data_IF_124071129319
#
_entry.id   IF_124071129319
#
_cell.length_a   1.000
_cell.length_b   1.000
_cell.length_c   1.000
_cell.angle_alpha   90.00
_cell.angle_beta   90.00
_cell.angle_gamma   90.00
#
_symmetry.space_group_name_H-M   'P 1'
#
loop_
_entity.id
_entity.type
_entity.pdbx_description
1 polymer ?
#
# COMPACT_ATOMS: atom_id res chain seq x y z
N UNK A 1 -49.94 22.29 27.71
CA UNK A 1 -49.01 22.74 28.43
C UNK A 1 -48.86 21.89 29.49
N UNK A 2 -47.78 20.82 29.49
CA UNK A 2 -46.33 21.19 29.46
C UNK A 2 -45.74 19.95 29.11
N UNK A 3 -44.99 20.01 28.23
CA UNK A 3 -43.60 19.53 28.40
C UNK A 3 -43.13 18.21 28.65
N UNK A 4 -42.74 17.54 28.05
CA UNK A 4 -42.21 16.02 28.41
C UNK A 4 -40.65 16.04 28.60
N UNK A 5 -39.92 15.94 30.07
CA UNK A 5 -38.89 16.52 30.37
C UNK A 5 -37.85 15.20 29.52
N UNK A 6 -36.75 15.57 28.82
CA UNK A 6 -36.00 14.77 28.29
C UNK A 6 -35.22 14.05 29.51
N UNK A 7 -34.27 12.75 28.88
CA UNK A 7 -33.11 12.62 29.81
C UNK A 7 -32.97 10.93 28.66
N UNK A 8 -31.84 11.61 27.83
CA UNK A 8 -30.68 10.54 27.55
C UNK A 8 -30.49 9.15 26.75
N UNK A 9 -30.96 9.64 25.30
CA UNK A 9 -30.73 8.08 24.67
C UNK A 9 -28.87 9.07 23.70
N UNK A 10 -27.91 8.83 24.03
CA UNK A 10 -26.86 8.80 23.69
C UNK A 10 -25.79 8.30 24.23
N UNK A 11 -25.71 6.78 25.06
CA UNK A 11 -24.39 6.55 25.45
C UNK A 11 -24.26 5.76 25.70
N UNK A 12 -22.63 5.26 24.69
CA UNK A 12 -22.07 3.85 24.82
C UNK A 12 -22.44 2.84 23.79
N UNK A 13 -21.72 2.93 22.57
CA UNK A 13 -21.68 2.21 22.03
C UNK A 13 -20.27 1.69 22.24
N UNK A 14 -19.95 0.83 23.30
CA UNK A 14 -18.52 0.00 23.38
C UNK A 14 -18.94 -1.26 23.34
N UNK A 15 -17.76 -1.48 21.84
CA UNK A 15 -17.04 -2.37 22.07
C UNK A 15 -16.89 -3.38 21.77
N UNK A 16 -16.39 -4.14 20.41
CA UNK A 16 -16.67 -5.08 19.70
C UNK A 16 -15.14 -5.37 19.66
N UNK A 17 -14.13 -4.98 20.79
CA UNK A 17 -13.08 -5.60 20.31
C UNK A 17 -12.36 -7.19 20.39
N UNK A 18 -12.28 -8.10 19.49
CA UNK A 18 -12.23 -8.95 19.20
C UNK A 18 -10.38 -8.80 19.41
N UNK A 19 -10.11 -10.13 19.93
CA UNK A 19 -8.58 -9.92 20.08
C UNK A 19 -7.58 -10.35 18.44
N UNK A 20 -8.44 -10.65 17.20
CA UNK A 20 -8.49 -10.77 15.81
C UNK A 20 -7.57 -9.86 15.27
N UNK A 21 -7.78 -8.15 15.64
CA UNK A 21 -7.26 -7.01 14.75
C UNK A 21 -5.64 -6.48 15.22
N UNK A 22 -4.89 -7.35 16.15
CA UNK A 22 -3.59 -6.64 16.46
C UNK A 22 -2.80 -7.67 15.63
N UNK A 23 -3.07 -8.38 15.59
CA UNK A 23 -2.18 -9.62 14.31
C UNK A 23 -1.96 -9.07 13.22
N UNK A 24 -3.32 -8.86 12.77
CA UNK A 24 -3.39 -7.86 11.37
C UNK A 24 -2.85 -6.88 11.31
N UNK A 25 -3.14 -6.08 12.43
CA UNK A 25 -2.64 -4.47 12.23
C UNK A 25 -1.04 -4.57 12.49
N UNK A 26 -0.36 -5.80 13.34
CA UNK A 26 1.02 -5.58 13.37
C UNK A 26 1.69 -6.37 12.00
N UNK A 27 0.82 -7.25 11.16
CA UNK A 27 1.24 -7.03 10.16
C UNK A 27 1.46 -6.32 8.73
N UNK A 28 0.44 -5.38 9.19
CA UNK A 28 0.18 -4.32 8.02
C UNK A 28 0.89 -2.98 8.32
N UNK A 29 1.53 -2.98 10.09
CA UNK A 29 2.15 -2.03 10.22
C UNK A 29 3.91 -2.42 9.94
N UNK A 30 3.83 -3.50 9.64
CA UNK A 30 5.28 -4.21 9.12
C UNK A 30 5.50 -4.04 7.46
N UNK A 31 4.31 -4.53 7.04
CA UNK A 31 4.19 -4.27 5.87
C UNK A 31 4.45 -2.86 5.18
N UNK A 32 3.70 -1.97 5.67
CA UNK A 32 3.86 -0.75 5.52
C UNK A 32 5.03 0.15 5.47
N UNK A 33 6.08 -0.27 6.73
CA UNK A 33 7.66 -0.03 6.93
C UNK A 33 8.30 -0.73 5.68
N UNK A 34 8.08 -2.53 5.64
CA UNK A 34 9.14 -2.44 4.34
C UNK A 34 9.04 -1.96 3.24
N UNK A 35 7.88 -1.66 3.00
CA UNK A 35 7.60 -0.62 1.46
C UNK A 35 7.73 0.86 1.52
N UNK A 36 7.85 1.46 2.93
CA UNK A 36 8.41 2.86 3.31
C UNK A 36 9.98 2.76 3.07
N UNK A 37 10.53 1.96 3.77
CA UNK A 37 12.16 1.57 3.58
C UNK A 37 12.80 1.43 2.69
N UNK A 38 12.34 0.64 1.95
CA UNK A 38 12.82 -0.11 0.67
C UNK A 38 12.11 0.45 -0.74
N UNK A 39 11.20 0.90 -1.03
CA UNK A 39 10.47 0.91 -2.76
C UNK A 39 9.76 2.60 -2.21
N UNK A 40 9.06 3.08 -1.78
CA UNK A 40 8.57 4.14 -1.47
C UNK A 40 9.42 5.59 -1.70
N UNK A 41 10.20 5.70 -1.33
CA UNK A 41 11.16 6.80 -2.13
C UNK A 41 11.63 6.82 -3.18
N UNK A 42 11.78 6.12 -3.88
CA UNK A 42 12.49 5.94 -5.55
C UNK A 42 10.67 5.95 -6.36
N UNK A 43 9.66 5.55 -5.86
CA UNK A 43 8.53 5.02 -6.32
C UNK A 43 8.09 6.95 -6.44
N UNK A 44 7.87 7.37 -5.36
CA UNK A 44 7.84 8.88 -5.54
C UNK A 44 8.88 9.95 -6.21
N UNK A 45 10.33 9.58 -6.56
CA UNK A 45 11.23 10.22 -7.20
C UNK A 45 10.58 9.62 -8.65
N UNK A 46 10.30 8.67 -8.78
CA UNK A 46 9.62 8.25 -10.71
C UNK A 46 8.65 8.62 -10.85
N UNK A 47 7.48 8.43 -9.86
CA UNK A 47 6.17 9.22 -10.17
C UNK A 47 6.68 10.60 -10.55
N UNK A 48 7.03 11.44 -9.91
CA UNK A 48 7.38 13.12 -10.47
C UNK A 48 8.24 13.23 -11.45
N UNK A 49 8.99 12.55 -11.46
CA UNK A 49 9.65 12.81 -12.78
C UNK A 49 8.82 12.53 -14.19
N UNK A 50 8.13 11.24 -14.20
CA UNK A 50 7.29 10.95 -15.41
C UNK A 50 5.87 11.61 -15.46
N UNK A 51 5.72 12.28 -14.47
CA UNK A 51 4.39 13.18 -14.30
C UNK A 51 4.96 14.49 -15.00
N UNK A 52 6.38 15.11 -15.29
CA UNK A 52 6.87 16.03 -15.86
C UNK A 52 7.05 15.77 -17.18
N UNK A 53 7.96 14.85 -17.55
CA UNK A 53 8.25 14.31 -18.83
C UNK A 53 7.26 13.70 -19.63
N UNK A 54 6.06 13.26 -18.95
CA UNK A 54 5.16 12.83 -19.78
C UNK A 54 5.50 11.62 -21.11
N UNK A 55 6.50 10.48 -20.95
CA UNK A 55 6.66 10.15 -22.11
C UNK A 55 5.61 8.97 -22.68
N UNK A 56 5.80 9.01 -23.59
CA UNK A 56 4.89 7.99 -24.83
C UNK A 56 4.39 6.95 -24.09
N UNK A 57 5.26 5.89 -23.24
CA UNK A 57 5.56 5.20 -22.49
C UNK A 57 5.71 5.16 -21.56
N UNK A 58 4.83 5.78 -19.91
CA UNK A 58 4.94 5.74 -18.60
C UNK A 58 5.36 5.02 -18.19
N UNK A 59 4.84 3.67 -18.50
CA UNK A 59 5.43 2.37 -17.30
C UNK A 59 6.84 1.71 -18.10
N UNK A 60 7.44 1.84 -18.77
CA UNK A 60 8.34 1.52 -19.40
C UNK A 60 9.38 2.69 -18.97
N UNK A 61 9.12 3.83 -19.08
CA UNK A 61 9.98 4.74 -17.90
C UNK A 61 10.46 4.64 -16.74
N UNK A 62 9.21 4.24 -15.84
CA UNK A 62 9.09 4.09 -14.47
C UNK A 62 9.56 3.02 -14.34
N UNK A 63 9.62 1.96 -14.87
CA UNK A 63 10.70 0.46 -14.75
C UNK A 63 11.82 0.83 -14.78
N UNK A 64 12.43 1.46 -16.42
CA UNK A 64 13.86 1.84 -16.27
C UNK A 64 13.76 2.66 -15.26
N UNK A 65 13.38 3.39 -14.97
CA UNK A 65 13.89 4.69 -13.80
C UNK A 65 14.16 3.65 -12.37
N UNK A 66 13.37 3.10 -11.79
CA UNK A 66 13.45 2.03 -10.76
C UNK A 66 14.77 1.35 -10.99
N UNK A 67 15.02 0.41 -12.14
CA UNK A 67 16.29 -0.06 -12.35
C UNK A 67 17.48 0.40 -12.62
N UNK A 68 17.40 1.80 -13.04
CA UNK A 68 18.69 2.66 -12.79
C UNK A 68 18.59 3.35 -11.43
N UNK A 69 17.73 3.52 -10.76
CA UNK A 69 18.15 4.22 -9.14
C UNK A 69 17.99 3.06 -8.03
N UNK A 70 18.11 1.66 -8.69
CA UNK A 70 18.34 0.70 -7.06
C UNK A 70 19.44 0.34 -6.68
N UNK A 71 19.81 0.39 -5.68
CA UNK A 71 20.76 0.83 -5.04
C UNK A 71 21.59 -0.81 -4.83
N UNK A 72 20.41 -1.69 -5.05
CA UNK A 72 21.25 -3.75 -5.05
C UNK A 72 21.38 -3.94 -6.56
N UNK A 73 22.26 -3.12 -7.64
CA UNK A 73 21.61 -3.61 -8.91
C UNK A 73 22.68 -5.37 -9.03
N UNK A 74 22.12 -6.00 -8.02
CA UNK A 74 22.43 -7.31 -8.00
C UNK A 74 21.20 -8.06 -8.75
N UNK A 75 21.11 -7.94 -10.10
CA UNK A 75 19.63 -8.27 -11.19
C UNK A 75 20.00 -10.10 -10.98
N UNK A 76 19.35 -10.79 -9.72
CA UNK A 76 18.67 -11.63 -9.69
C UNK A 76 17.86 -12.06 -9.16
N UNK A 77 16.62 -11.24 -9.39
CA UNK A 77 14.95 -11.00 -9.36
C UNK A 77 14.65 -11.64 -10.91
N UNK A 78 14.63 -13.28 -11.07
CA UNK A 78 13.68 -14.23 -11.77
C UNK A 78 12.35 -13.78 -11.37
N UNK A 79 11.67 -13.08 -11.66
CA UNK A 79 10.47 -12.93 -11.89
C UNK A 79 9.66 -13.87 -12.31
N UNK A 80 9.56 -15.07 -11.46
CA UNK A 80 8.80 -15.92 -11.86
C UNK A 80 7.42 -15.66 -12.70
N UNK A 81 7.52 -15.51 -14.28
CA UNK A 81 6.25 -15.46 -14.60
C UNK A 81 5.39 -16.74 -14.04
N UNK A 82 4.13 -16.87 -13.76
CA UNK A 82 3.58 -18.10 -13.16
C UNK A 82 2.74 -18.15 -14.77
N UNK A 83 3.53 -18.91 -15.80
CA UNK A 83 2.74 -19.53 -16.57
C UNK A 83 1.51 -20.51 -15.97
N UNK A 84 0.44 -19.89 -15.20
CA UNK A 84 -0.80 -20.35 -15.79
C UNK A 84 -1.18 -21.17 -17.18
N UNK A 85 -0.08 -22.13 -17.28
CA UNK A 85 -0.68 -23.26 -18.27
C UNK A 85 -2.73 -23.63 -18.06
N UNK A 86 -2.90 -22.57 -18.67
CA UNK A 86 -4.16 -23.08 -19.58
C UNK A 86 -4.08 -24.97 -20.47
N UNK A 87 -5.26 -25.84 -19.48
CA UNK A 87 -5.71 -27.05 -19.79
C UNK A 87 -4.32 -28.08 -19.94
N UNK A 88 -4.36 -29.13 -19.01
CA UNK A 88 -4.64 -30.59 -19.31
C UNK A 88 -5.18 -31.09 -18.58
#
# INVERSE_FOLDING_TARGET
MASTSGAENTDTLQETTGPQNDAEERVQVHARRYLEDNVVHVLLQGLQTLARERPENPVDYLAMYLLQKNPNKNLSVEVPLNKTSASQ
#
